data_IF_103098675607
#
_entry.id   IF_103098675607
#
_cell.length_a   1.000
_cell.length_b   1.000
_cell.length_c   1.000
_cell.angle_alpha   90.00
_cell.angle_beta   90.00
_cell.angle_gamma   90.00
#
_symmetry.space_group_name_H-M   'P 1'
#
loop_
_entity.id
_entity.type
_entity.pdbx_description
1 polymer ?
#
# COMPACT_ATOMS: atom_id res chain seq x y z
N UNK A 1 18.46 -2.55 -2.82
CA UNK A 1 17.41 -2.24 -1.33
C UNK A 1 16.80 -4.10 -1.43
N UNK A 2 16.88 -4.45 -0.32
CA UNK A 2 16.01 -5.60 0.07
C UNK A 2 14.69 -5.48 0.41
N UNK A 3 13.77 -6.42 -0.39
CA UNK A 3 12.31 -6.01 0.22
C UNK A 3 12.25 -6.97 2.18
N UNK A 4 11.88 -6.77 3.02
CA UNK A 4 11.01 -7.59 4.28
C UNK A 4 10.29 -8.49 3.55
N UNK A 5 10.22 -9.82 4.70
CA UNK A 5 8.92 -10.33 4.48
C UNK A 5 7.61 -9.41 4.90
N UNK A 6 6.84 -9.71 3.80
CA UNK A 6 5.47 -9.32 3.84
C UNK A 6 5.12 -7.88 3.11
N UNK A 7 6.64 -7.31 2.02
CA UNK A 7 6.57 -6.15 1.29
C UNK A 7 6.14 -6.54 0.38
N UNK A 8 4.61 -6.16 -0.52
CA UNK A 8 4.59 -6.39 -2.22
C UNK A 8 5.11 -5.00 -3.21
N UNK A 9 5.26 -4.04 -2.73
CA UNK A 9 6.27 -3.33 -3.50
C UNK A 9 6.64 -2.15 -3.01
N UNK A 10 7.70 -0.93 -3.41
CA UNK A 10 8.22 0.00 -2.81
C UNK A 10 7.79 1.45 -4.19
N UNK A 11 7.46 2.49 -3.43
CA UNK A 11 6.62 3.27 -3.78
C UNK A 11 7.38 4.44 -3.68
N UNK A 12 7.57 5.41 -4.22
CA UNK A 12 7.76 7.03 -3.99
C UNK A 12 6.57 7.75 -5.04
N UNK A 13 6.11 8.53 -4.06
CA UNK A 13 4.59 9.88 -4.12
C UNK A 13 5.17 10.78 -3.80
N UNK A 14 5.84 12.01 -5.02
CA UNK A 14 5.01 13.61 -5.14
C UNK A 14 4.86 14.18 -4.04
N UNK A 15 4.97 15.02 -3.54
CA UNK A 15 4.09 16.13 -2.38
C UNK A 15 2.88 16.23 -2.98
N UNK A 16 2.37 16.14 -2.17
CA UNK A 16 0.43 16.63 -2.12
C UNK A 16 0.14 15.52 -2.99
N UNK A 17 0.77 14.48 -3.46
CA UNK A 17 -0.16 14.35 -5.02
C UNK A 17 -0.23 12.79 -4.20
N UNK A 18 -1.47 12.07 -5.34
CA UNK A 18 -2.24 10.70 -4.67
C UNK A 18 -1.65 9.70 -6.18
N UNK A 19 -1.45 8.41 -6.00
CA UNK A 19 -1.68 7.73 -7.10
C UNK A 19 -2.26 6.39 -6.82
N UNK A 20 -2.42 5.82 -7.31
CA UNK A 20 -3.16 4.26 -7.04
C UNK A 20 -2.17 3.16 -7.69
N UNK A 21 -2.31 2.10 -6.79
CA UNK A 21 -1.57 0.70 -7.24
C UNK A 21 -2.59 -0.40 -7.55
N UNK A 22 -2.57 -1.08 -8.00
CA UNK A 22 -2.48 -2.61 -8.03
C UNK A 22 -2.12 -4.11 -7.61
N UNK A 23 -2.52 -4.93 -7.28
CA UNK A 23 -2.03 -5.96 -7.37
C UNK A 23 -3.27 -7.29 -7.03
N UNK A 24 -3.45 -8.56 -8.32
CA UNK A 24 -4.40 -9.29 -8.34
C UNK A 24 -4.13 -10.48 -8.26
N UNK A 25 -4.81 -11.49 -8.33
CA UNK A 25 -4.82 -13.03 -7.56
C UNK A 25 -4.12 -13.30 -6.70
N UNK A 26 -5.17 -12.45 -5.60
CA UNK A 26 -4.71 -12.98 -4.00
C UNK A 26 -6.28 -13.85 -3.55
N UNK A 27 -5.47 -14.68 -3.06
CA UNK A 27 -7.03 -16.00 -2.71
C UNK A 27 -8.38 -15.36 -2.35
N UNK A 28 -9.48 -15.42 -2.82
CA UNK A 28 -10.73 -15.06 -2.73
C UNK A 28 -11.50 -15.36 -1.03
N UNK A 29 -10.55 -16.40 -0.43
CA UNK A 29 -11.30 -16.86 0.95
C UNK A 29 -10.18 -17.03 2.27
N UNK A 30 -9.20 -15.93 1.84
CA UNK A 30 -8.57 -15.27 2.78
C UNK A 30 -8.58 -13.70 3.07
N UNK A 31 -8.42 -13.14 4.11
CA UNK A 31 -8.39 -11.94 4.57
C UNK A 31 -7.12 -11.34 4.31
N UNK A 32 -6.86 -10.50 3.56
CA UNK A 32 -5.29 -9.68 3.32
C UNK A 32 -5.91 -8.05 3.78
N UNK A 33 -4.79 -7.84 4.85
CA UNK A 33 -4.37 -6.29 5.08
C UNK A 33 -3.34 -5.46 4.80
N UNK A 34 -3.52 -4.74 4.38
CA UNK A 34 -2.67 -4.03 3.42
C UNK A 34 -2.61 -2.75 4.39
N UNK A 35 -0.74 -2.25 4.63
CA UNK A 35 -0.55 -1.04 5.43
C UNK A 35 0.39 -0.36 4.10
N UNK A 36 0.55 0.82 4.48
CA UNK A 36 1.71 1.73 3.90
C UNK A 36 2.30 2.36 5.12
N UNK A 37 3.66 1.84 4.76
CA UNK A 37 4.66 2.65 5.73
C UNK A 37 5.64 3.22 5.14
N UNK A 38 5.64 4.80 5.92
CA UNK A 38 7.28 5.61 5.14
C UNK A 38 8.65 4.88 5.88
N UNK A 39 9.53 5.30 4.64
CA UNK A 39 10.78 5.27 5.09
C UNK A 39 11.85 5.76 4.59
N UNK A 40 11.06 7.15 4.25
CA UNK A 40 11.26 8.10 4.49
C UNK A 40 11.27 9.00 6.17
N UNK A 41 12.08 9.10 6.76
CA UNK A 41 12.53 9.95 8.04
C UNK A 41 11.88 11.09 8.03
N UNK A 42 10.62 11.78 8.51
CA UNK A 42 10.03 13.29 8.70
C UNK A 42 9.59 13.24 9.80
N UNK A 43 10.17 14.07 11.01
CA UNK A 43 9.10 13.78 12.52
C UNK A 43 8.33 14.97 12.13
N UNK A 44 7.26 15.13 13.01
CA UNK A 44 6.01 16.25 13.55
C UNK A 44 5.10 16.21 12.69
N UNK A 45 4.32 15.20 12.21
CA UNK A 45 3.48 14.63 11.43
C UNK A 45 3.18 13.69 10.75
N UNK A 46 2.38 12.94 10.29
CA UNK A 46 1.52 11.98 9.28
C UNK A 46 2.01 12.33 8.07
N UNK A 47 2.51 11.14 7.39
CA UNK A 47 3.23 11.95 6.53
C UNK A 47 2.57 10.77 4.95
N UNK A 48 1.69 10.16 5.18
CA UNK A 48 0.85 8.99 3.97
C UNK A 48 -0.77 8.80 4.95
N UNK A 49 -1.43 9.08 3.53
CA UNK A 49 -3.06 8.40 4.26
C UNK A 49 -3.43 7.39 3.05
N UNK A 50 -3.91 6.29 3.17
CA UNK A 50 -4.30 4.88 1.85
C UNK A 50 -5.72 4.77 2.41
N UNK A 51 -6.70 4.33 1.33
CA UNK A 51 -8.01 3.56 0.80
C UNK A 51 -6.84 2.70 0.25
N UNK A 52 -7.87 1.25 0.90
CA UNK A 52 -7.87 0.20 0.07
C UNK A 52 -9.07 -0.28 -0.42
N UNK A 53 -9.43 -0.60 -2.18
CA UNK A 53 -10.53 -0.77 -2.17
C UNK A 53 -10.58 -2.22 -3.07
N UNK A 54 -11.32 -3.37 -2.68
CA UNK A 54 -11.20 -4.34 -2.93
C UNK A 54 -12.55 -4.80 -4.47
N UNK A 55 -11.67 -6.07 -5.48
CA UNK A 55 -12.26 -6.25 -6.39
C UNK A 55 -12.50 -8.07 -6.43
N UNK A 56 -13.64 -8.65 -6.31
CA UNK A 56 -13.94 -9.74 -6.77
C UNK A 56 -13.42 -9.99 -7.73
N UNK A 57 -12.65 -10.86 -8.63
CA UNK A 57 -12.44 -10.79 -10.10
C UNK A 57 -12.84 -12.18 -10.24
N UNK A 58 -13.17 -12.96 -9.43
CA UNK A 58 -13.73 -14.83 -9.92
C UNK A 58 -13.98 -15.32 -8.33
N UNK A 59 -14.64 -15.98 -8.47
CA UNK A 59 -14.62 -17.17 -7.44
C UNK A 59 -13.90 -17.39 -6.26
N UNK A 60 -12.19 -17.19 -6.60
CA UNK A 60 -10.95 -17.70 -6.01
C UNK A 60 -10.30 -17.05 -5.75
N UNK A 61 -10.53 -15.71 -6.27
CA UNK A 61 -9.53 -14.28 -6.53
C UNK A 61 -10.23 -13.22 -6.48
N UNK A 62 -9.25 -11.89 -5.85
CA UNK A 62 -9.70 -11.04 -5.63
C UNK A 62 -8.15 -9.96 -6.68
N UNK A 63 -8.51 -8.60 -6.66
CA UNK A 63 -7.52 -7.57 -6.90
C UNK A 63 -8.09 -6.66 -5.76
N UNK A 64 -6.54 -5.98 -5.07
CA UNK A 64 -6.50 -5.14 -4.32
C UNK A 64 -5.69 -4.04 -5.08
N UNK A 65 -6.57 -2.82 -4.43
CA UNK A 65 -6.59 -1.30 -5.38
C UNK A 65 -5.87 -0.58 -4.20
N UNK A 66 -5.02 -0.17 -3.76
CA UNK A 66 -4.11 0.69 -3.04
C UNK A 66 -3.99 1.92 -3.59
N UNK A 67 -4.90 3.15 -3.02
CA UNK A 67 -4.66 4.65 -3.20
C UNK A 67 -3.52 4.98 -2.24
N UNK A 68 -2.95 5.37 -2.46
CA UNK A 68 -1.90 6.61 -1.32
C UNK A 68 -1.63 8.08 -1.52
N UNK A 69 -1.72 8.68 -0.39
CA UNK A 69 -1.56 10.10 -0.69
C UNK A 69 -0.67 10.76 0.29
N UNK A 70 0.35 11.64 -0.68
CA UNK A 70 1.38 12.31 0.92
C UNK A 70 0.21 13.61 1.25
N UNK A 71 0.95 13.95 2.19
CA UNK A 71 0.54 15.02 2.89
C UNK A 71 1.25 15.08 3.74
N UNK A 72 2.45 15.54 2.61
CA UNK A 72 3.52 16.77 2.94
C UNK A 72 4.34 17.30 1.92
N UNK A 73 5.03 18.36 1.50
CA UNK A 73 5.28 18.91 1.13
C UNK A 73 6.42 18.15 0.69
N UNK A 74 7.23 17.23 0.81
CA UNK A 74 8.37 16.63 0.36
C UNK A 74 7.91 15.01 -0.36
N UNK A 75 8.98 15.01 -1.00
CA UNK A 75 8.64 13.73 -2.02
C UNK A 75 8.87 12.28 -0.89
N UNK A 76 8.03 11.12 -0.82
CA UNK A 76 7.73 10.39 0.58
C UNK A 76 8.40 8.72 -0.31
N UNK A 77 9.17 8.03 -0.10
CA UNK A 77 9.75 7.29 0.11
C UNK A 77 8.62 5.53 0.70
N UNK A 78 7.77 4.98 0.43
CA UNK A 78 7.17 3.91 1.00
C UNK A 78 7.16 2.09 0.97
N UNK A 79 6.98 1.96 1.67
CA UNK A 79 6.57 0.21 1.25
C UNK A 79 5.16 -0.11 1.63
N UNK A 80 4.66 -0.72 0.43
CA UNK A 80 3.40 -1.32 0.61
C UNK A 80 3.64 -2.73 0.96
N UNK A 81 3.06 -2.85 2.04
CA UNK A 81 3.14 -4.65 3.04
C UNK A 81 1.41 -4.96 3.06
N UNK A 82 1.77 -6.24 2.98
CA UNK A 82 0.73 -6.85 3.15
C UNK A 82 1.08 -8.18 4.47
N UNK A 83 -0.38 -8.32 4.61
CA UNK A 83 -0.14 -9.59 5.99
C UNK A 83 -1.70 -10.53 5.77
N UNK A 84 -1.55 -11.72 6.07
CA UNK A 84 -3.18 -12.48 6.22
C UNK A 84 -3.63 -12.53 7.86
N UNK A 85 -4.89 -12.04 7.72
CA UNK A 85 -5.75 -12.23 9.02
C UNK A 85 -5.60 -13.30 9.74
N UNK A 86 -5.49 -13.76 10.43
CA UNK A 86 -5.69 -15.51 11.56
C UNK A 86 -6.94 -15.18 12.51
#
# INVERSE_FOLDING_TARGET
MVRGPGVQWLGTIEPSAQKRWFTFGWPANRQVIWTVMPITPCPGGPQLSWKVAVERADANSCTYWITVSNLTAEAVRFEGRFNFLN
#
